data_IF_268485165208
#
_entry.id   IF_268485165208
#
_cell.length_a   1.000
_cell.length_b   1.000
_cell.length_c   1.000
_cell.angle_alpha   90.00
_cell.angle_beta   90.00
_cell.angle_gamma   90.00
#
_symmetry.space_group_name_H-M   'P 1'
#
loop_
_entity.id
_entity.type
_entity.pdbx_description
1 polymer ?
#
# COMPACT_ATOMS: atom_id res chain seq x y z
N UNK A 1 25.50 -26.84 15.63
CA UNK A 1 25.65 -26.29 14.50
C UNK A 1 24.20 -24.79 14.66
N UNK A 2 24.68 -23.54 15.13
CA UNK A 2 23.62 -22.43 14.41
C UNK A 2 22.52 -22.82 14.66
N UNK A 3 21.31 -22.74 15.73
CA UNK A 3 19.99 -21.33 15.52
C UNK A 3 19.54 -20.07 15.50
N UNK A 4 20.50 -19.99 14.63
CA UNK A 4 21.07 -17.83 14.88
C UNK A 4 20.07 -17.80 13.57
N UNK A 5 19.45 -18.16 12.75
CA UNK A 5 18.35 -18.04 11.86
C UNK A 5 17.21 -18.17 11.63
N UNK A 6 16.78 -18.50 13.09
CA UNK A 6 15.20 -18.15 13.29
C UNK A 6 14.30 -16.60 13.87
N UNK A 7 15.09 -15.75 13.34
CA UNK A 7 15.04 -14.58 13.67
C UNK A 7 14.63 -13.43 12.51
N UNK A 8 14.58 -13.81 11.03
CA UNK A 8 13.34 -12.89 10.43
C UNK A 8 12.25 -12.77 10.91
N UNK A 9 12.37 -11.65 11.51
CA UNK A 9 10.69 -10.90 11.86
C UNK A 9 10.31 -10.84 10.44
N UNK A 10 9.06 -11.50 10.32
CA UNK A 10 7.68 -11.87 8.91
C UNK A 10 7.61 -10.34 8.86
N UNK A 11 8.04 -10.07 7.91
CA UNK A 11 8.08 -8.43 7.28
C UNK A 11 6.51 -8.20 7.08
N UNK A 12 5.54 -7.48 7.49
CA UNK A 12 4.49 -7.72 7.03
C UNK A 12 4.38 -7.00 5.64
N UNK A 13 4.64 -7.79 4.95
CA UNK A 13 4.48 -7.16 3.31
C UNK A 13 2.94 -6.54 2.68
N UNK A 14 2.16 -6.92 3.53
CA UNK A 14 0.45 -6.53 3.49
C UNK A 14 0.64 -5.01 3.75
N UNK A 15 1.09 -4.62 4.74
CA UNK A 15 1.19 -3.66 5.31
C UNK A 15 1.98 -2.44 4.58
N UNK A 16 3.16 -3.20 4.18
CA UNK A 16 4.19 -2.35 3.56
C UNK A 16 3.48 -1.69 1.91
N UNK A 17 2.86 -3.15 1.12
CA UNK A 17 1.92 -2.69 0.06
C UNK A 17 1.01 -1.59 0.16
N UNK A 18 0.39 -1.43 1.39
CA UNK A 18 -0.35 -0.57 1.69
C UNK A 18 -0.11 0.81 1.77
N UNK A 19 1.30 0.93 2.83
CA UNK A 19 1.65 2.20 3.07
C UNK A 19 2.44 2.59 1.83
N UNK A 20 2.80 2.08 0.84
CA UNK A 20 3.79 2.47 -0.56
C UNK A 20 2.80 2.70 -1.58
N UNK A 21 1.50 2.15 -1.93
CA UNK A 21 1.00 2.69 -2.76
C UNK A 21 -0.62 4.02 -2.22
N UNK A 22 -0.58 3.82 -1.31
CA UNK A 22 -1.36 5.00 -0.35
C UNK A 22 -0.20 6.62 -0.66
N UNK A 23 0.88 6.02 -0.54
CA UNK A 23 2.14 7.27 -0.63
C UNK A 23 2.07 8.06 -2.01
N UNK A 24 1.98 6.62 -3.10
CA UNK A 24 2.00 6.37 -4.48
C UNK A 24 0.83 7.69 -4.89
N UNK A 25 -0.59 7.26 -4.03
CA UNK A 25 -1.76 7.77 -4.56
C UNK A 25 -1.19 9.23 -4.24
N UNK A 26 -0.76 9.70 -3.35
CA UNK A 26 -1.19 11.19 -2.20
C UNK A 26 -0.06 11.77 -2.90
N UNK A 27 1.16 11.24 -3.70
CA UNK A 27 1.52 11.77 -4.82
C UNK A 27 1.44 12.13 -5.89
N UNK A 28 0.94 11.37 -6.70
CA UNK A 28 0.09 11.50 -7.85
C UNK A 28 -0.85 12.66 -7.62
N UNK A 29 -1.46 12.40 -6.72
CA UNK A 29 -3.10 13.67 -6.47
C UNK A 29 -1.88 15.36 -6.51
N UNK A 30 -1.03 14.78 -5.32
CA UNK A 30 -0.37 16.30 -4.87
C UNK A 30 0.24 17.22 -6.91
N UNK A 31 1.02 15.89 -7.26
CA UNK A 31 1.54 16.05 -8.83
C UNK A 31 0.25 16.79 -9.51
N UNK A 32 -0.66 16.05 -10.05
CA UNK A 32 -1.76 16.98 -10.93
C UNK A 32 -2.61 17.81 -9.88
N UNK A 33 -2.11 18.34 -8.96
CA UNK A 33 -2.83 19.43 -7.86
C UNK A 33 -2.65 20.90 -8.53
N UNK A 34 -3.33 21.60 -9.80
CA UNK A 34 -3.32 22.91 -10.30
C UNK A 34 -3.06 22.01 -11.55
N UNK A 35 -3.31 21.30 -11.93
CA UNK A 35 -3.27 20.95 -13.84
C UNK A 35 -4.82 21.37 -14.16
N UNK A 36 -4.59 21.16 -15.43
CA UNK A 36 -6.19 21.45 -16.25
C UNK A 36 -6.53 20.09 -16.12
N UNK A 37 -6.31 18.88 -15.86
CA UNK A 37 -6.99 17.73 -15.46
C UNK A 37 -7.50 17.46 -14.46
N UNK A 38 -6.96 18.44 -13.29
CA UNK A 38 -7.02 17.89 -11.84
C UNK A 38 -6.66 17.15 -11.43
N UNK A 39 -7.23 16.76 -10.27
CA UNK A 39 -6.18 15.57 -9.38
C UNK A 39 -6.84 13.97 -9.51
N UNK A 40 -8.40 13.79 -10.29
CA UNK A 40 -8.82 12.71 -10.33
C UNK A 40 -8.48 12.13 -11.83
N UNK A 41 -7.28 12.36 -12.32
CA UNK A 41 -7.06 11.22 -13.41
C UNK A 41 -6.93 9.78 -13.37
N UNK A 42 -7.25 9.26 -14.19
CA UNK A 42 -7.18 7.63 -14.31
C UNK A 42 -6.20 6.86 -13.60
N UNK A 43 -5.06 7.68 -13.55
CA UNK A 43 -3.68 6.93 -12.35
C UNK A 43 -3.73 6.90 -11.63
N UNK A 44 -4.36 8.07 -10.80
CA UNK A 44 -4.30 8.78 -9.32
C UNK A 44 -5.47 7.75 -8.83
N UNK A 45 -6.93 7.48 -9.82
CA UNK A 45 -8.04 6.77 -9.16
C UNK A 45 -7.67 5.21 -9.02
N UNK A 46 -6.63 5.01 -10.14
CA UNK A 46 -6.03 3.27 -10.41
C UNK A 46 -4.98 3.03 -8.77
N UNK A 47 -4.36 4.14 -8.55
CA UNK A 47 -3.09 4.03 -7.70
C UNK A 47 -3.85 4.01 -6.12
N UNK A 48 -5.14 5.08 -5.92
CA UNK A 48 -5.83 5.08 -4.70
C UNK A 48 -6.68 3.78 -4.86
N UNK A 49 -7.39 2.99 -5.64
CA UNK A 49 -7.42 1.99 -5.57
C UNK A 49 -6.66 0.48 -5.23
N UNK A 50 -5.65 0.48 -6.07
CA UNK A 50 -4.52 -0.24 -5.48
C UNK A 50 -4.54 -0.18 -3.79
N UNK A 51 -3.96 1.07 -3.47
CA UNK A 51 -4.00 0.66 -1.85
C UNK A 51 -5.32 0.76 -0.91
N UNK A 52 -6.25 0.55 -1.47
CA UNK A 52 -7.56 -0.26 -1.15
C UNK A 52 -7.71 -1.40 -1.26
N UNK A 53 -7.34 -2.12 -2.10
CA UNK A 53 -7.52 -3.63 -2.14
C UNK A 53 -6.38 -4.08 -0.99
N UNK A 54 -4.99 -3.88 -1.66
CA UNK A 54 -3.86 -4.02 -0.27
C UNK A 54 -4.34 -3.59 1.56
N UNK A 55 -5.46 -2.74 1.46
CA UNK A 55 -5.59 -2.83 2.83
C UNK A 55 -6.68 -4.25 2.82
N UNK A 56 -7.98 -3.93 2.53
CA UNK A 56 -8.78 -4.92 2.88
C UNK A 56 -7.98 -6.63 2.84
N UNK A 57 -6.87 -6.23 2.15
CA UNK A 57 -6.39 -7.85 1.50
C UNK A 57 -5.24 -8.08 3.34
N UNK A 58 -5.09 -6.65 3.81
CA UNK A 58 -4.19 -6.35 5.09
C UNK A 58 -5.30 -6.91 5.98
N UNK A 59 -6.47 -6.28 6.21
CA UNK A 59 -7.30 -6.76 6.44
C UNK A 59 -7.53 -7.73 6.83
N UNK A 60 -7.67 -8.45 6.40
CA UNK A 60 -8.42 -9.74 5.85
C UNK A 60 -7.11 -10.95 6.56
N UNK A 61 -5.77 -10.75 6.25
CA UNK A 61 -4.39 -11.90 7.10
C UNK A 61 -4.36 -11.61 8.33
N UNK A 62 -4.70 -10.13 8.79
CA UNK A 62 -4.83 -9.90 10.45
C UNK A 62 -6.01 -10.58 10.91
N UNK A 63 -7.09 -11.24 10.23
CA UNK A 63 -8.22 -11.51 10.85
C UNK A 63 -8.16 -13.25 10.76
N UNK A 64 -6.95 -13.57 10.04
CA UNK A 64 -6.50 -15.18 9.99
C UNK A 64 -5.63 -15.46 10.78
N UNK A 65 -4.82 -14.55 11.86
CA UNK A 65 -3.86 -14.88 12.51
C UNK A 65 -4.43 -14.25 13.73
N UNK A 66 -5.39 -14.04 14.17
CA UNK A 66 -5.93 -13.46 15.47
C UNK A 66 -6.85 -15.11 15.54
#
# INVERSE_FOLDING_TARGET
MSNYIQNIKQWNWPLLAVVTWFLAFITGVWADYGSDEGVFTIPNLLTGMTALFFFIYYLNTRKKLN
#
